data_IF_087466616538
#
_entry.id   IF_087466616538
#
_cell.length_a   1.000
_cell.length_b   1.000
_cell.length_c   1.000
_cell.angle_alpha   90.00
_cell.angle_beta   90.00
_cell.angle_gamma   90.00
#
_symmetry.space_group_name_H-M   'P 1'
#
loop_
_entity.id
_entity.type
_entity.pdbx_description
1 polymer ?
#
# COMPACT_ATOMS: atom_id res chain seq x y z
N UNK A 1 5.24 2.83 -1.69
CA UNK A 1 4.37 3.63 -1.29
C UNK A 1 4.96 4.11 -0.34
N UNK A 2 4.75 5.78 0.23
CA UNK A 2 5.45 5.78 1.36
C UNK A 2 4.25 6.46 2.58
N UNK A 3 4.84 5.82 3.55
CA UNK A 3 4.13 5.98 4.97
C UNK A 3 3.17 7.50 4.77
N UNK A 4 1.93 7.31 5.11
CA UNK A 4 1.11 8.33 4.99
C UNK A 4 0.93 9.04 3.83
N UNK A 5 0.66 8.53 2.38
CA UNK A 5 0.64 8.62 1.52
C UNK A 5 -0.99 8.91 0.92
N UNK A 6 -1.58 8.09 2.11
CA UNK A 6 -3.15 8.55 2.47
C UNK A 6 -3.96 9.69 2.60
N UNK A 7 -3.09 10.45 4.17
CA UNK A 7 -3.47 12.02 4.37
C UNK A 7 -2.82 13.06 3.08
N UNK A 8 -1.92 12.72 2.23
CA UNK A 8 -1.68 13.22 1.12
C UNK A 8 -2.38 13.26 -0.01
N UNK A 9 -3.26 11.74 -0.34
CA UNK A 9 -3.95 12.09 -1.23
C UNK A 9 -5.15 12.64 -1.23
N UNK A 10 -5.66 12.70 0.01
CA UNK A 10 -7.16 13.15 1.00
C UNK A 10 -6.81 14.71 0.87
N UNK A 11 -5.55 14.95 1.59
CA UNK A 11 -4.94 16.65 1.11
C UNK A 11 -5.48 17.31 -0.49
N UNK A 12 -4.56 16.69 -1.08
CA UNK A 12 -4.76 16.30 -3.09
C UNK A 12 -6.20 16.48 -3.23
N UNK A 13 -6.90 15.87 -3.08
CA UNK A 13 -8.63 15.26 -3.05
C UNK A 13 -9.36 16.95 -2.77
N UNK A 14 -9.11 17.44 -1.72
CA UNK A 14 -9.55 18.75 -1.36
C UNK A 14 -8.87 19.50 -2.04
N UNK A 15 -7.57 19.78 -2.25
CA UNK A 15 -7.35 20.74 -2.90
C UNK A 15 -7.60 21.21 -4.39
N UNK A 16 -7.79 19.84 -5.08
CA UNK A 16 -8.45 19.48 -6.74
C UNK A 16 -9.65 19.41 -6.78
N UNK A 17 -10.33 19.68 -5.74
CA UNK A 17 -11.71 19.12 -6.17
C UNK A 17 -12.90 18.02 -6.45
N UNK A 18 -11.54 16.85 -6.42
CA UNK A 18 -11.44 15.62 -7.15
C UNK A 18 -12.96 14.70 -6.85
N UNK A 19 -14.25 14.96 -8.30
CA UNK A 19 -15.51 13.97 -7.89
C UNK A 19 -15.36 12.53 -7.06
N UNK A 20 -14.26 12.30 -6.14
CA UNK A 20 -14.67 10.91 -5.83
C UNK A 20 -14.17 11.10 -4.12
N UNK A 21 -15.28 10.10 -3.68
CA UNK A 21 -15.64 10.01 -2.22
C UNK A 21 -14.20 9.05 -1.34
N UNK A 22 -14.20 9.98 -0.28
CA UNK A 22 -13.22 9.50 0.61
C UNK A 22 -13.06 8.03 1.02
N UNK A 23 -13.94 7.56 1.20
CA UNK A 23 -14.67 5.89 1.58
C UNK A 23 -13.84 5.19 0.26
N UNK A 24 -14.05 5.83 -1.16
CA UNK A 24 -13.73 5.03 -2.59
C UNK A 24 -12.03 5.09 -2.61
N UNK A 25 -11.45 6.41 -2.46
CA UNK A 25 -10.34 6.77 -2.21
C UNK A 25 -9.40 5.19 -1.32
N UNK A 26 -10.08 5.61 0.12
CA UNK A 26 -9.36 4.53 0.91
C UNK A 26 -9.88 3.15 0.39
N UNK A 27 -10.93 3.03 0.40
CA UNK A 27 -11.08 1.42 -0.26
C UNK A 27 -9.93 0.93 -1.83
N UNK A 28 -9.71 1.76 -2.23
CA UNK A 28 -8.81 1.85 -3.84
C UNK A 28 -7.41 1.06 -3.28
N UNK A 29 -6.51 2.49 -2.35
CA UNK A 29 -6.00 2.17 -1.68
C UNK A 29 -5.45 0.73 -0.94
N UNK A 30 -6.30 0.69 0.14
CA UNK A 30 -6.25 -0.67 0.58
C UNK A 30 -6.27 -1.52 -0.18
N UNK A 31 -7.25 -1.55 -1.23
CA UNK A 31 -6.92 -3.15 -2.05
C UNK A 31 -5.63 -3.03 -2.97
N UNK A 32 -5.33 -2.14 -3.32
CA UNK A 32 -3.54 -2.13 -3.89
C UNK A 32 -2.13 -2.45 -2.64
N UNK A 33 -2.73 -2.12 -1.50
CA UNK A 33 -1.52 -2.07 -0.51
C UNK A 33 -1.71 -3.89 0.11
N UNK A 34 -2.77 -4.28 -0.23
CA UNK A 34 -3.25 -5.48 0.53
C UNK A 34 -3.04 -6.25 -0.67
N UNK A 35 -3.02 -6.24 -2.26
CA UNK A 35 -2.54 -7.36 -3.58
C UNK A 35 -1.26 -8.00 -3.23
N UNK A 36 -1.43 -9.24 -3.74
CA UNK A 36 -0.15 -10.40 -3.74
C UNK A 36 1.19 -8.98 -4.81
N UNK A 37 1.07 -9.00 -5.72
CA UNK A 37 1.79 -8.07 -6.83
C UNK A 37 2.31 -6.74 -5.80
N UNK A 38 1.21 -6.27 -5.20
CA UNK A 38 2.26 -5.63 -4.44
C UNK A 38 2.88 -5.55 -3.16
N UNK A 39 2.59 -6.36 -2.67
CA UNK A 39 3.63 -7.35 -1.67
C UNK A 39 4.66 -7.84 -2.23
N UNK A 40 4.90 -8.60 -3.18
CA UNK A 40 6.49 -9.04 -3.91
C UNK A 40 7.12 -8.11 -4.05
N UNK A 41 6.56 -6.67 -4.30
CA UNK A 41 7.61 -5.32 -3.93
C UNK A 41 8.30 -4.92 -3.14
N UNK A 42 7.68 -5.45 -1.89
CA UNK A 42 8.23 -4.98 -0.92
C UNK A 42 9.62 -6.14 -0.47
N UNK A 43 10.58 -5.21 -0.57
CA UNK A 43 12.29 -5.77 -0.55
C UNK A 43 12.54 -4.62 0.34
N UNK A 44 13.92 -5.55 1.34
CA UNK A 44 14.82 -4.44 1.71
C UNK A 44 15.66 -2.89 0.79
N UNK A 45 15.49 -2.06 1.44
CA UNK A 45 15.98 -1.20 0.72
C UNK A 45 15.57 -0.20 -0.56
N UNK A 46 14.39 -1.22 -1.07
CA UNK A 46 13.66 -0.58 -2.06
C UNK A 46 12.72 1.08 -1.96
N UNK A 47 12.98 1.76 -2.66
CA UNK A 47 12.15 3.07 -2.61
C UNK A 47 10.91 3.16 -2.26
N UNK A 48 10.53 4.18 -2.01
CA UNK A 48 9.19 4.35 -1.78
C UNK A 48 8.48 5.59 -1.86
N UNK A 49 7.65 5.99 -2.85
CA UNK A 49 7.31 6.59 -4.21
C UNK A 49 5.83 7.63 -3.03
N UNK A 50 6.43 8.59 -3.31
CA UNK A 50 5.19 10.12 -2.73
C UNK A 50 4.00 9.78 -4.27
N UNK A 51 2.96 10.75 -3.88
CA UNK A 51 2.06 11.12 -4.75
C UNK A 51 2.52 11.52 -6.32
N UNK A 52 3.43 12.36 -6.14
CA UNK A 52 4.74 13.19 -6.79
C UNK A 52 5.37 12.48 -7.86
N UNK A 53 5.86 11.16 -7.13
CA UNK A 53 6.71 9.38 -8.29
C UNK A 53 8.04 10.24 -7.20
N UNK A 54 8.25 10.97 -5.92
CA UNK A 54 8.98 11.23 -5.32
C UNK A 54 9.72 10.32 -4.80
N UNK A 55 11.25 9.75 -4.73
CA UNK A 55 11.41 8.80 -3.40
C UNK A 55 11.14 9.37 -2.32
N UNK A 56 10.65 8.69 -0.93
CA UNK A 56 10.80 9.40 0.15
C UNK A 56 10.52 7.96 0.86
N UNK A 57 11.28 7.66 1.63
CA UNK A 57 11.79 6.23 2.49
C UNK A 57 12.30 5.41 1.92
N UNK A 58 12.57 4.50 2.40
CA UNK A 58 12.81 2.92 2.19
C UNK A 58 12.40 2.26 2.94
N UNK A 59 12.26 0.88 2.15
CA UNK A 59 11.23 -0.31 2.81
C UNK A 59 12.68 -1.11 3.88
N UNK A 60 11.98 -1.15 5.28
CA UNK A 60 12.91 -1.76 6.36
C UNK A 60 12.78 -3.22 6.24
N UNK A 61 13.57 -3.84 6.99
CA UNK A 61 13.21 -4.99 6.92
C UNK A 61 11.86 -5.77 8.13
N UNK A 62 11.78 -4.49 9.22
CA UNK A 62 10.24 -4.78 9.86
C UNK A 62 9.15 -4.85 8.82
N UNK A 63 9.22 -4.05 8.06
CA UNK A 63 7.93 -3.80 6.90
C UNK A 63 8.10 -5.26 5.85
N UNK A 64 9.14 -5.89 5.56
CA UNK A 64 9.57 -7.10 5.00
C UNK A 64 8.77 -8.48 5.64
N UNK A 65 9.35 -8.29 6.97
CA UNK A 65 9.16 -9.48 7.75
C UNK A 65 7.41 -9.57 8.15
N UNK A 66 6.86 -8.13 8.56
CA UNK A 66 5.10 -8.10 8.06
C UNK A 66 4.56 -8.41 6.65
N UNK A 67 5.06 -8.13 5.87
CA UNK A 67 4.79 -8.13 4.40
C UNK A 67 4.57 -10.16 4.51
N UNK A 68 5.61 -10.87 4.68
CA UNK A 68 5.87 -11.95 4.36
C UNK A 68 5.04 -13.13 5.24
N UNK A 69 4.62 -12.56 6.92
CA UNK A 69 3.82 -12.67 7.70
C UNK A 69 2.28 -13.21 6.89
N UNK A 70 1.92 -11.50 6.49
CA UNK A 70 0.78 -11.63 5.69
C UNK A 70 0.61 -12.11 4.39
N UNK A 71 1.63 -12.30 3.53
CA UNK A 71 1.57 -13.36 2.36
C UNK A 71 1.15 -15.07 3.00
N UNK A 72 1.99 -15.81 4.05
CA UNK A 72 1.66 -16.82 4.75
C UNK A 72 0.68 -17.16 5.06
N UNK A 73 -0.59 -15.74 5.43
CA UNK A 73 -1.67 -15.79 5.66
C UNK A 73 -2.83 -16.22 5.11
N UNK A 74 -2.18 -15.42 3.93
CA UNK A 74 -2.92 -15.52 2.69
C UNK A 74 -3.16 -16.84 1.68
N UNK A 75 -1.80 -17.59 1.90
CA UNK A 75 -1.68 -18.46 1.12
C UNK A 75 -2.28 -20.19 2.05
N UNK A 76 -2.87 -19.92 3.14
CA UNK A 76 -3.13 -20.83 4.88
C UNK A 76 -4.96 -20.30 4.30
N UNK A 77 -5.47 -19.24 4.06
CA UNK A 77 -7.17 -18.57 3.75
C UNK A 77 -7.24 -19.46 2.35
N UNK A 78 -6.43 -19.00 1.42
CA UNK A 78 -6.53 -19.47 -0.15
C UNK A 78 -6.94 -21.34 0.11
N UNK A 79 -5.61 -22.13 0.92
CA UNK A 79 -5.66 -23.41 0.72
C UNK A 79 -6.81 -24.26 1.81
N UNK A 80 -8.12 -23.37 2.00
CA UNK A 80 -8.94 -23.43 2.85
C UNK A 80 -10.42 -23.36 2.36
N UNK A 81 -10.46 -23.06 1.10
CA UNK A 81 -11.19 -22.38 0.37
C UNK A 81 -11.45 -23.32 -0.90
N UNK A 82 -10.28 -24.24 -0.77
CA UNK A 82 -10.57 -25.54 -1.48
C UNK A 82 -10.56 -27.04 -0.72
#
# INVERSE_FOLDING_TARGET
MVVGIREALLADKKNRELPISTKKLKRSLAAISHSVKYRTTIMPGAARYDKDGQPNGTVTELDVADTLKRIQKLAKQQSRIV
#
